data_IF_419809536443
#
_entry.id   IF_419809536443
#
_cell.length_a   1.000
_cell.length_b   1.000
_cell.length_c   1.000
_cell.angle_alpha   90.00
_cell.angle_beta   90.00
_cell.angle_gamma   90.00
#
_symmetry.space_group_name_H-M   'P 1'
#
loop_
_entity.id
_entity.type
_entity.pdbx_description
1 polymer ?
#
# COMPACT_ATOMS: atom_id res chain seq x y z
N UNK A 1 39.71 -36.68 -5.83
CA UNK A 1 38.23 -35.93 -5.47
C UNK A 1 38.12 -34.56 -5.23
N UNK A 2 39.06 -33.59 -5.70
CA UNK A 2 38.48 -32.30 -4.92
C UNK A 2 38.55 -31.33 -4.88
N UNK A 3 39.42 -30.37 -5.79
CA UNK A 3 39.97 -29.36 -6.30
C UNK A 3 38.67 -29.10 -7.46
N UNK A 4 37.46 -29.82 -8.22
CA UNK A 4 36.71 -29.25 -8.90
C UNK A 4 35.73 -28.91 -8.19
N UNK A 5 35.47 -29.78 -7.04
CA UNK A 5 34.19 -29.36 -6.06
C UNK A 5 34.27 -28.38 -5.05
N UNK A 6 35.44 -28.76 -4.68
CA UNK A 6 35.66 -27.01 -4.46
C UNK A 6 35.55 -25.67 -4.95
N UNK A 7 36.12 -25.97 -5.88
CA UNK A 7 35.84 -24.78 -7.08
C UNK A 7 34.63 -24.18 -7.32
N UNK A 8 33.45 -25.62 -7.54
CA UNK A 8 31.97 -25.40 -7.44
C UNK A 8 31.31 -24.79 -6.55
N UNK A 9 31.98 -25.00 -5.12
CA UNK A 9 31.48 -24.92 -3.95
C UNK A 9 31.43 -23.51 -3.74
N UNK A 10 32.80 -23.09 -3.88
CA UNK A 10 33.19 -21.66 -4.26
C UNK A 10 32.44 -20.44 -4.61
N UNK A 11 32.33 -21.20 -6.41
CA UNK A 11 31.59 -20.57 -7.13
C UNK A 11 29.53 -19.96 -6.67
N UNK A 12 29.37 -21.68 -6.10
CA UNK A 12 28.06 -21.31 -5.71
C UNK A 12 28.19 -20.30 -4.33
N UNK A 13 28.88 -20.70 -3.62
CA UNK A 13 29.14 -19.49 -2.20
C UNK A 13 28.91 -17.77 -3.02
N UNK A 14 29.53 -17.41 -4.11
CA UNK A 14 29.88 -16.56 -4.91
C UNK A 14 28.68 -15.97 -4.89
N UNK A 15 28.05 -16.81 -5.99
CA UNK A 15 26.89 -16.64 -6.01
C UNK A 15 25.31 -16.08 -5.11
N UNK A 16 25.34 -16.73 -4.01
CA UNK A 16 24.69 -16.74 -3.38
C UNK A 16 25.37 -15.38 -2.35
N UNK A 17 26.04 -14.73 -2.36
CA UNK A 17 26.50 -13.73 -1.50
C UNK A 17 26.35 -12.44 -2.25
N UNK A 18 26.64 -12.52 -4.02
CA UNK A 18 25.83 -11.49 -4.80
C UNK A 18 24.86 -11.31 -4.81
N UNK A 19 23.92 -12.91 -4.97
CA UNK A 19 22.14 -12.56 -4.73
C UNK A 19 21.66 -12.01 -3.56
N UNK A 20 22.17 -11.91 -2.29
CA UNK A 20 22.19 -11.18 -1.04
C UNK A 20 22.30 -10.05 -1.22
N UNK A 21 23.53 -9.48 -1.68
CA UNK A 21 23.67 -8.32 -1.70
C UNK A 21 22.54 -7.51 -2.51
N UNK A 22 22.43 -8.19 -4.03
CA UNK A 22 21.37 -7.46 -4.91
C UNK A 22 20.37 -7.05 -4.02
N UNK A 23 19.83 -8.01 -3.33
CA UNK A 23 18.11 -8.10 -2.40
C UNK A 23 18.56 -6.77 -1.30
N UNK A 24 19.73 -6.61 -1.10
CA UNK A 24 19.70 -5.71 -0.14
C UNK A 24 19.78 -4.47 -0.41
N UNK A 25 20.80 -4.12 -1.26
CA UNK A 25 21.08 -3.17 -2.31
C UNK A 25 19.34 -2.60 -2.98
N UNK A 26 18.53 -3.64 -3.76
CA UNK A 26 17.45 -3.19 -4.32
C UNK A 26 16.32 -2.27 -3.14
N UNK A 27 16.30 -2.93 -1.82
CA UNK A 27 15.30 -3.09 -0.45
C UNK A 27 16.12 -1.40 -0.55
N UNK A 28 17.24 -0.80 -0.35
CA UNK A 28 17.86 -0.25 0.57
C UNK A 28 17.15 1.05 -0.65
N UNK A 29 17.70 0.90 -1.87
CA UNK A 29 17.29 1.89 -3.06
C UNK A 29 15.63 2.16 -2.83
N UNK A 30 14.71 0.75 -2.91
CA UNK A 30 13.20 1.22 -2.85
C UNK A 30 13.25 2.29 -1.73
N UNK A 31 13.50 1.96 -0.59
CA UNK A 31 13.42 2.59 0.87
C UNK A 31 14.12 4.26 1.16
N UNK A 32 15.48 4.36 0.19
CA UNK A 32 15.95 5.79 0.60
C UNK A 32 14.85 6.74 -0.34
N UNK A 33 14.48 5.80 -1.57
CA UNK A 33 13.80 6.45 -3.16
C UNK A 33 12.52 7.04 -2.00
N UNK A 34 11.63 6.18 -1.30
CA UNK A 34 10.50 6.14 -1.13
C UNK A 34 10.16 6.60 0.39
N UNK A 35 10.74 6.64 0.90
CA UNK A 35 10.99 7.20 2.42
C UNK A 35 10.43 8.56 2.82
N UNK A 36 11.03 9.70 1.77
CA UNK A 36 11.21 11.04 2.28
C UNK A 36 9.79 11.63 1.71
N UNK A 37 8.98 10.63 0.95
CA UNK A 37 7.54 10.66 0.89
C UNK A 37 6.47 10.14 2.10
N UNK A 38 6.85 9.36 2.70
CA UNK A 38 5.93 8.68 4.12
C UNK A 38 6.38 9.99 4.53
N UNK A 39 4.68 10.41 5.05
CA UNK A 39 3.88 11.79 5.64
C UNK A 39 3.49 11.31 6.78
N UNK A 40 3.40 11.90 7.53
CA UNK A 40 2.33 12.25 8.71
C UNK A 40 0.89 12.90 8.22
N UNK A 41 -0.64 12.41 8.80
CA UNK A 41 -1.57 13.23 8.79
C UNK A 41 -1.77 14.27 8.33
N UNK A 42 -1.14 15.48 9.34
CA UNK A 42 -1.16 16.66 9.23
C UNK A 42 -0.21 16.91 8.11
N UNK A 43 0.62 16.75 7.79
CA UNK A 43 1.73 17.10 6.84
C UNK A 43 1.06 16.64 5.50
N UNK A 44 0.27 15.63 5.28
CA UNK A 44 -1.08 15.24 3.96
C UNK A 44 -2.14 16.51 4.30
N UNK A 45 -2.50 16.37 4.79
CA UNK A 45 -3.46 18.33 4.70
C UNK A 45 -2.96 19.40 4.70
N UNK A 46 -2.32 19.35 4.74
CA UNK A 46 -1.14 20.73 4.00
C UNK A 46 -0.84 20.59 2.37
N UNK A 47 -1.06 19.40 2.10
CA UNK A 47 -0.20 19.23 0.39
C UNK A 47 -1.02 19.50 -0.40
N UNK A 48 -2.24 19.72 -0.31
CA UNK A 48 -2.65 20.62 -1.42
C UNK A 48 -3.12 19.89 -2.72
N UNK A 49 -4.59 20.13 -3.27
CA UNK A 49 -5.16 19.43 -4.89
C UNK A 49 -4.51 18.24 -4.68
N UNK A 50 -4.77 17.52 -4.00
CA UNK A 50 -5.32 16.02 -3.44
C UNK A 50 -6.26 15.35 -4.36
N UNK A 51 -6.51 14.48 -5.36
CA UNK A 51 -7.22 14.26 -5.75
C UNK A 51 -8.08 12.81 -4.96
N UNK A 52 -7.16 11.99 -4.42
CA UNK A 52 -8.14 11.58 -3.47
C UNK A 52 -6.92 10.48 -2.69
N UNK A 53 -7.60 10.14 -1.44
CA UNK A 53 -6.67 9.07 -0.74
C UNK A 53 -7.52 7.78 -1.18
N UNK A 54 -6.13 6.69 -1.40
CA UNK A 54 -6.25 5.58 -1.88
C UNK A 54 -5.82 4.90 -0.79
N UNK A 55 -7.06 4.08 -0.20
CA UNK A 55 -6.69 3.04 0.60
C UNK A 55 -6.50 1.27 0.08
N UNK A 56 -5.24 1.06 0.64
CA UNK A 56 -4.83 -0.23 -0.04
C UNK A 56 -5.92 -1.28 0.36
N UNK A 57 -6.15 -2.40 -0.05
CA UNK A 57 -6.61 -3.87 0.54
C UNK A 57 -5.53 -4.73 1.57
N UNK A 58 -6.03 -5.26 2.12
CA UNK A 58 -5.07 -6.55 2.86
C UNK A 58 -5.87 -7.81 3.33
N UNK A 59 -7.21 -7.93 3.21
CA UNK A 59 -7.81 -9.08 3.28
C UNK A 59 -9.37 -8.37 4.62
N UNK A 60 -10.42 -9.12 4.30
CA UNK A 60 -11.56 -9.77 5.17
C UNK A 60 -11.07 -11.37 5.71
N UNK A 61 -11.75 -11.36 6.88
CA UNK A 61 -12.05 -12.72 7.83
C UNK A 61 -13.18 -13.42 6.47
N UNK A 62 -13.38 -14.79 7.05
CA UNK A 62 -14.58 -15.68 6.13
C UNK A 62 -15.65 -14.90 6.29
N UNK A 63 -16.07 -14.39 7.11
CA UNK A 63 -17.46 -13.65 8.20
C UNK A 63 -17.84 -12.45 7.43
N UNK A 64 -16.83 -11.60 6.44
CA UNK A 64 -16.70 -10.60 5.40
C UNK A 64 -15.91 -9.38 6.53
N UNK A 65 -15.98 -9.36 7.88
CA UNK A 65 -15.34 -8.23 8.46
C UNK A 65 -13.72 -7.75 8.10
N UNK A 66 -13.61 -7.05 7.68
CA UNK A 66 -12.11 -6.15 7.79
C UNK A 66 -11.32 -6.84 8.73
N UNK A 67 -9.98 -7.38 8.34
CA UNK A 67 -8.93 -7.67 9.53
C UNK A 67 -8.39 -6.83 9.93
N UNK A 68 -7.68 -7.06 11.40
CA UNK A 68 -7.11 -5.68 12.24
C UNK A 68 -6.37 -4.50 11.25
N UNK A 69 -5.50 -5.15 10.35
CA UNK A 69 -4.36 -4.04 9.05
C UNK A 69 -5.62 -3.28 8.62
N UNK A 70 -6.78 -4.46 7.90
CA UNK A 70 -7.72 -3.77 6.80
C UNK A 70 -8.60 -2.55 7.83
N UNK A 71 -8.98 -2.73 8.82
CA UNK A 71 -9.67 -1.73 9.84
C UNK A 71 -8.96 -0.34 10.00
N UNK A 72 -7.63 -0.91 10.26
CA UNK A 72 -6.42 0.62 10.62
C UNK A 72 -6.45 1.03 9.43
N UNK A 73 -6.19 0.83 8.35
CA UNK A 73 -6.06 1.33 6.95
C UNK A 73 -7.25 2.15 6.56
N UNK A 74 -8.51 1.63 6.73
CA UNK A 74 -9.75 2.51 6.45
C UNK A 74 -10.18 3.33 7.32
N UNK A 75 -9.86 3.20 8.88
CA UNK A 75 -10.18 4.09 9.79
C UNK A 75 -8.59 5.28 9.52
N UNK A 76 -7.88 5.36 9.19
CA UNK A 76 -6.82 6.25 8.82
C UNK A 76 -7.32 7.03 7.56
N UNK A 77 -7.30 6.13 6.58
CA UNK A 77 -8.09 7.11 5.45
C UNK A 77 -9.50 8.25 5.97
N UNK A 78 -10.06 7.42 6.83
CA UNK A 78 -11.20 7.96 6.85
C UNK A 78 -10.87 9.32 8.42
N UNK A 79 -9.84 9.64 8.78
CA UNK A 79 -9.06 10.63 9.36
C UNK A 79 -8.48 11.32 8.57
N UNK A 80 -8.02 11.20 7.31
CA UNK A 80 -7.39 11.98 5.92
C UNK A 80 -8.82 12.70 5.25
N UNK A 81 -9.69 12.01 5.25
CA UNK A 81 -11.34 12.68 4.17
C UNK A 81 -11.19 13.74 5.47
N UNK A 82 -11.70 13.24 6.81
CA UNK A 82 -12.07 14.13 7.67
C UNK A 82 -11.46 15.65 7.77
N UNK A 83 -9.74 15.10 8.17
CA UNK A 83 -8.57 16.42 8.06
C UNK A 83 -8.58 17.31 7.48
N UNK A 84 -9.37 16.85 6.23
CA UNK A 84 -9.25 17.83 4.47
C UNK A 84 -8.16 17.40 3.81
N UNK A 85 -7.56 16.41 3.88
CA UNK A 85 -6.67 15.91 2.86
C UNK A 85 -7.02 15.96 1.03
N UNK A 86 -8.03 14.96 1.29
CA UNK A 86 -8.96 15.22 -0.10
C UNK A 86 -10.44 14.69 0.19
N UNK A 87 -11.51 15.26 -0.36
CA UNK A 87 -12.75 14.74 -0.56
C UNK A 87 -12.94 13.84 -0.80
N UNK A 88 -12.39 12.85 -1.35
CA UNK A 88 -12.68 11.63 -1.89
C UNK A 88 -11.96 10.40 -1.29
N UNK A 89 -11.82 9.31 -1.12
CA UNK A 89 -11.58 8.14 -0.65
C UNK A 89 -11.73 7.18 -2.13
N UNK A 90 -10.62 6.32 -2.42
CA UNK A 90 -10.40 5.15 -3.52
C UNK A 90 -9.76 3.97 -2.53
N UNK A 91 -11.00 3.38 -2.43
CA UNK A 91 -11.21 1.69 -1.51
C UNK A 91 -10.34 0.49 -3.07
N UNK A 92 -9.11 0.55 -2.73
CA UNK A 92 -8.77 -0.33 -3.99
C UNK A 92 -8.04 -1.83 -3.19
N UNK A 93 -8.89 -2.99 -3.73
CA UNK A 93 -8.51 -4.30 -3.54
C UNK A 93 -9.04 -5.43 -4.38
N UNK A 94 -9.33 -6.47 -3.47
CA UNK A 94 -9.32 -7.80 -4.55
C UNK A 94 -10.69 -8.19 -4.41
N UNK A 95 -11.74 -8.15 -5.82
CA UNK A 95 -12.80 -8.90 -5.88
C UNK A 95 -12.57 -10.00 -6.71
N UNK A 96 -11.62 -10.86 -6.82
CA UNK A 96 -11.20 -12.23 -7.98
C UNK A 96 -12.20 -13.58 -7.90
N UNK A 97 -13.09 -13.08 -6.50
CA UNK A 97 -13.88 -14.53 -6.60
C UNK A 97 -15.12 -13.88 -6.08
N UNK A 98 -16.13 -15.01 -5.88
CA UNK A 98 -17.84 -14.38 -5.64
C UNK A 98 -18.08 -14.71 -4.49
N UNK A 99 -16.98 -15.14 -3.12
CA UNK A 99 -17.50 -15.17 -1.69
C UNK A 99 -16.34 -14.17 -1.47
N UNK A 100 -16.09 -13.05 -2.05
CA UNK A 100 -14.74 -13.17 -1.71
C UNK A 100 -15.10 -11.23 -1.76
N UNK A 101 -15.33 -10.12 -0.77
CA UNK A 101 -15.61 -8.76 -1.43
C UNK A 101 -15.16 -7.73 -0.41
N UNK A 102 -13.78 -7.47 -0.86
CA UNK A 102 -13.14 -6.84 0.46
C UNK A 102 -13.29 -5.32 0.45
N UNK A 103 -13.48 -4.71 -1.12
CA UNK A 103 -13.87 -3.50 -1.60
C UNK A 103 -15.16 -3.19 -0.99
N UNK A 104 -16.29 -3.70 -0.97
CA UNK A 104 -17.41 -3.44 -0.78
C UNK A 104 -17.34 -3.22 1.04
N UNK A 105 -16.86 -4.41 1.91
CA UNK A 105 -16.50 -3.89 3.21
C UNK A 105 -15.84 -3.04 3.91
N UNK A 106 -14.89 -2.66 2.78
CA UNK A 106 -14.11 -0.91 3.22
C UNK A 106 -14.82 -0.16 2.83
N UNK A 107 -15.41 -0.10 1.70
CA UNK A 107 -16.68 1.13 1.86
C UNK A 107 -17.37 1.02 3.15
N UNK A 108 -18.24 -0.11 3.25
CA UNK A 108 -19.49 -0.06 4.64
C UNK A 108 -18.95 0.38 5.68
N UNK A 109 -17.49 0.22 5.98
CA UNK A 109 -16.92 0.41 6.94
C UNK A 109 -16.54 2.06 7.37
N UNK A 110 -16.07 2.36 6.47
CA UNK A 110 -15.79 3.81 6.05
C UNK A 110 -17.32 4.15 6.07
N UNK A 111 -18.57 4.56 5.50
CA UNK A 111 -19.51 5.00 5.34
C UNK A 111 -20.51 4.95 6.63
N UNK A 112 -20.44 3.83 7.29
CA UNK A 112 -20.35 3.38 9.35
C UNK A 112 -19.55 4.51 10.06
N UNK A 113 -18.96 5.09 9.49
CA UNK A 113 -17.85 6.36 9.90
C UNK A 113 -18.49 7.44 9.86
N UNK A 114 -19.15 7.43 9.08
CA UNK A 114 -20.07 8.54 8.97
C UNK A 114 -19.68 9.41 7.27
N UNK A 115 -18.94 8.96 6.62
CA UNK A 115 -18.85 9.03 5.23
C UNK A 115 -19.61 9.17 4.43
N UNK A 116 -19.78 10.34 3.55
CA UNK A 116 -21.02 10.44 2.09
C UNK A 116 -20.63 9.00 1.27
N UNK A 117 -21.77 8.45 1.11
CA UNK A 117 -21.03 7.32 0.02
C UNK A 117 -20.90 7.86 -1.48
N UNK A 118 -21.09 8.63 -1.39
CA UNK A 118 -20.55 9.11 -2.58
C UNK A 118 -19.03 9.72 -2.98
N UNK A 119 -18.46 10.05 -1.72
CA UNK A 119 -17.29 10.35 -2.00
C UNK A 119 -15.45 9.12 -1.86
N UNK A 120 -16.92 8.12 -1.25
CA UNK A 120 -16.26 6.58 -1.37
C UNK A 120 -16.13 5.86 -2.63
N UNK A 121 -15.47 5.94 -3.18
CA UNK A 121 -15.06 5.13 -4.84
C UNK A 121 -14.46 3.51 -4.73
N UNK A 122 -14.74 3.05 -5.50
CA UNK A 122 -14.41 1.43 -5.27
C UNK A 122 -13.65 1.26 -6.41
N UNK A 123 -12.51 0.53 -6.78
CA UNK A 123 -11.60 -0.12 -7.43
C UNK A 123 -11.34 -1.71 -7.36
N UNK A 124 -12.32 -2.45 -7.49
CA UNK A 124 -12.36 -4.27 -7.63
C UNK A 124 -11.63 -4.62 -8.46
N UNK A 125 -10.63 -4.28 -8.65
CA UNK A 125 -9.66 -4.79 -10.14
C UNK A 125 -7.81 -4.41 -9.29
N UNK A 126 -7.77 -4.22 -8.03
CA UNK A 126 -6.55 -3.67 -7.38
C UNK A 126 -6.25 -5.09 -6.73
N UNK A 127 -5.36 -6.04 -7.54
CA UNK A 127 -5.06 -7.39 -7.24
C UNK A 127 -3.66 -7.33 -7.23
N UNK A 128 -2.83 -6.27 -6.79
CA UNK A 128 -1.68 -6.39 -6.54
C UNK A 128 -1.29 -4.43 -6.58
N UNK A 129 -0.34 -4.29 -6.03
CA UNK A 129 0.08 -2.86 -5.44
C UNK A 129 0.50 -2.38 -7.08
N UNK A 130 0.88 -2.73 -8.06
CA UNK A 130 1.34 -2.45 -9.46
C UNK A 130 -0.40 -1.81 -9.89
N UNK A 131 -1.43 -2.69 -10.10
CA UNK A 131 -2.43 -2.56 -10.58
C UNK A 131 -3.63 -1.44 -9.75
N UNK A 132 -3.27 -1.57 -8.70
CA UNK A 132 -3.71 -0.17 -7.67
C UNK A 132 -3.12 0.87 -7.83
N UNK A 133 -2.26 1.30 -7.98
CA UNK A 133 -1.57 2.61 -8.65
C UNK A 133 -1.57 2.76 -9.97
N UNK A 134 -1.73 1.97 -11.00
CA UNK A 134 -2.26 1.89 -12.53
C UNK A 134 -3.73 2.09 -12.84
N UNK A 135 -4.38 1.59 -11.92
CA UNK A 135 -5.96 1.92 -11.77
C UNK A 135 -6.20 3.27 -11.43
N UNK A 136 -5.59 3.58 -10.33
CA UNK A 136 -5.65 5.12 -9.68
C UNK A 136 -5.79 6.10 -10.62
N UNK A 137 -4.47 6.22 -11.94
CA UNK A 137 -3.89 6.54 -12.54
C UNK A 137 -4.60 6.48 -13.76
N UNK A 138 -5.15 5.58 -14.27
CA UNK A 138 -5.45 5.37 -15.71
C UNK A 138 -6.92 5.81 -15.90
N UNK A 139 -7.71 4.63 -14.75
CA UNK A 139 -9.02 4.37 -14.62
C UNK A 139 -9.81 6.04 -13.95
N UNK A 140 -9.13 6.18 -12.74
CA UNK A 140 -9.74 6.71 -12.02
C UNK A 140 -9.30 8.54 -12.54
N UNK A 141 -8.42 8.44 -13.08
CA UNK A 141 -7.75 9.48 -13.35
C UNK A 141 -6.79 10.37 -12.46
N UNK A 142 -6.41 10.19 -10.97
CA UNK A 142 -5.87 10.74 -10.37
C UNK A 142 -4.18 10.77 -10.44
N UNK A 143 -3.38 12.62 -9.79
CA UNK A 143 -2.58 13.14 -10.79
C UNK A 143 -1.58 13.07 -9.16
N UNK A 144 -2.43 13.34 -8.39
CA UNK A 144 -1.90 13.51 -6.85
C UNK A 144 -2.41 12.66 -5.46
N UNK A 145 -2.24 11.66 -4.69
CA UNK A 145 -2.71 10.71 -4.61
C UNK A 145 -2.18 10.65 -2.96
N UNK A 146 -3.01 10.49 -1.92
CA UNK A 146 -2.28 9.74 -0.69
C UNK A 146 -2.80 8.45 -0.19
N UNK A 147 -1.52 7.72 0.20
CA UNK A 147 -1.69 6.12 -0.20
C UNK A 147 -1.21 5.45 1.46
N UNK A 148 -2.87 5.03 1.88
CA UNK A 148 -2.60 4.50 3.41
C UNK A 148 -2.47 3.27 3.22
N UNK A 149 -1.21 2.61 4.06
CA UNK A 149 -1.14 1.02 4.17
C UNK A 149 -0.07 1.32 5.09
N UNK A 150 0.42 -0.53 5.92
CA UNK A 150 1.38 -0.26 6.54
C UNK A 150 2.35 0.08 5.99
N UNK A 151 3.74 0.71 7.20
CA UNK A 151 4.93 1.44 6.74
C UNK A 151 5.64 0.52 5.65
N UNK A 152 5.67 -0.43 6.02
CA UNK A 152 6.71 -1.70 5.15
C UNK A 152 6.10 -1.77 3.82
N UNK A 153 5.08 -1.38 3.50
CA UNK A 153 4.32 -1.52 1.99
C UNK A 153 4.00 -0.54 1.40
N UNK A 154 4.47 0.97 2.37
CA UNK A 154 4.10 1.69 1.73
C UNK A 154 5.71 2.07 0.81
N UNK A 155 6.56 1.81 1.20
CA UNK A 155 7.86 1.77 0.51
C UNK A 155 7.68 1.65 -0.67
N UNK A 156 6.88 -0.26 -1.47
CA UNK A 156 6.53 -0.80 -2.18
C UNK A 156 5.54 0.19 -3.37
N UNK A 157 4.69 0.66 -2.69
CA UNK A 157 4.10 1.60 -3.22
C UNK A 157 4.10 2.45 -3.83
N UNK A 158 4.58 3.56 -2.80
CA UNK A 158 4.97 5.16 -3.26
C UNK A 158 6.20 4.76 -4.62
N UNK A 159 7.17 3.94 -4.43
CA UNK A 159 8.22 3.40 -5.36
C UNK A 159 7.49 3.00 -6.68
N UNK A 160 6.15 2.54 -6.87
CA UNK A 160 5.40 1.88 -7.63
C UNK A 160 4.74 3.25 -8.58
N UNK A 161 4.20 3.64 -7.58
CA UNK A 161 3.76 5.08 -7.92
C UNK A 161 4.59 5.97 -8.93
N UNK A 162 5.70 6.42 -8.11
CA UNK A 162 6.64 7.27 -8.90
C UNK A 162 6.87 6.53 -10.25
N UNK A 163 7.38 5.20 -10.53
CA UNK A 163 7.21 4.91 -11.19
C UNK A 163 6.30 4.92 -12.78
N UNK A 164 5.27 5.08 -11.96
CA UNK A 164 4.40 4.95 -13.40
C UNK A 164 3.68 6.73 -13.08
N UNK A 165 4.25 7.69 -12.99
CA UNK A 165 4.58 8.92 -12.69
C UNK A 165 3.47 9.68 -11.90
N UNK A 166 2.97 9.03 -10.82
CA UNK A 166 1.98 9.38 -10.04
C UNK A 166 2.84 10.57 -8.76
N UNK A 167 2.11 11.56 -8.44
CA UNK A 167 2.31 12.55 -7.37
C UNK A 167 2.24 11.55 -6.46
N UNK A 168 2.42 10.97 -5.70
CA UNK A 168 2.01 10.26 -4.18
C UNK A 168 3.50 10.26 -3.22
N UNK A 169 2.17 10.37 -1.66
CA UNK A 169 2.31 10.72 -0.62
C UNK A 169 1.79 9.28 0.25
N UNK A 170 2.42 8.87 1.19
CA UNK A 170 1.99 7.64 2.02
C UNK A 170 1.68 8.26 3.53
N UNK A 171 0.79 7.87 4.08
CA UNK A 171 0.32 7.94 5.62
C UNK A 171 0.26 6.10 6.15
N UNK A 172 1.22 6.03 7.15
CA UNK A 172 1.04 4.85 7.44
C UNK A 172 0.06 4.40 8.53
N UNK A 173 -0.71 3.54 8.58
CA UNK A 173 -2.00 2.70 9.24
C UNK A 173 -1.34 1.53 10.21
N UNK A 174 0.23 2.21 10.90
CA UNK A 174 0.38 1.52 11.60
C UNK A 174 -0.32 2.02 12.97
N UNK A 175 -1.68 1.87 13.35
CA UNK A 175 -2.56 2.44 14.38
C UNK A 175 -1.63 1.07 15.63
N UNK A 176 -1.72 -0.03 15.61
CA UNK A 176 -1.13 -1.02 16.96
C UNK A 176 -0.13 -2.00 16.19
N UNK A 177 0.19 -2.87 17.29
CA UNK A 177 1.55 -3.83 17.01
C UNK A 177 0.46 -4.84 16.63
N UNK A 178 0.87 -5.71 15.67
CA UNK A 178 0.38 -6.90 14.59
C UNK A 178 0.98 -7.65 14.59
N UNK A 179 0.14 -9.15 15.23
CA UNK A 179 0.82 -10.49 15.26
C UNK A 179 1.90 -10.62 14.11
N UNK A 180 3.16 -11.25 14.80
CA UNK A 180 4.11 -11.76 13.39
C UNK A 180 5.40 -9.91 12.93
N UNK A 181 4.66 -9.17 13.21
CA UNK A 181 5.86 -8.15 13.23
C UNK A 181 6.59 -7.34 14.46
N UNK A 182 7.00 -8.51 14.90
CA UNK A 182 7.71 -8.46 15.74
C UNK A 182 8.81 -8.56 15.13
N UNK A 183 9.93 -7.58 15.12
CA UNK A 183 11.48 -7.69 14.32
C UNK A 183 12.19 -6.77 15.31
#
# INVERSE_FOLDING_TARGET
MDTWLKRIGLGVLVLAILGAVAVFAIDAHVQTTAGPRIVTADEAAVLGNVDCVLVLGCGVHPDGCPSDMLADRIAQGVALYENGTSPKLLMSGDHGRADYDEVNAMREMAVQAGLPADDVFMDHAGFSTYESMYRARDVFGAKRIVIVSQKYHLYRALYVAERLGLDAYGVSADLRPYAGQEA
#
